data_IF_692349175386
#
_entry.id   IF_692349175386
#
_cell.length_a   1.000
_cell.length_b   1.000
_cell.length_c   1.000
_cell.angle_alpha   90.00
_cell.angle_beta   90.00
_cell.angle_gamma   90.00
#
_symmetry.space_group_name_H-M   'P 1'
#
loop_
_entity.id
_entity.type
_entity.pdbx_description
1 polymer ?
#
# COMPACT_ATOMS: atom_id res chain seq x y z
N UNK A 1 5.15 -0.32 -27.75
CA UNK A 1 4.19 0.57 -26.60
C UNK A 1 2.68 0.26 -27.07
N UNK A 2 2.00 -0.65 -26.73
CA UNK A 2 0.40 -0.65 -26.00
C UNK A 2 0.16 -0.28 -24.94
N UNK A 3 -0.64 0.94 -24.81
CA UNK A 3 -1.03 1.77 -23.63
C UNK A 3 -2.39 0.90 -23.20
N UNK A 4 -1.93 0.56 -22.01
CA UNK A 4 -2.83 -0.08 -21.21
C UNK A 4 -3.81 1.31 -20.26
N UNK A 5 -5.05 1.09 -20.79
CA UNK A 5 -5.72 2.09 -20.75
C UNK A 5 -6.13 1.90 -19.01
N UNK A 6 -5.85 2.38 -18.54
CA UNK A 6 -6.85 1.96 -16.85
C UNK A 6 -8.01 3.01 -16.90
N UNK A 7 -8.77 2.28 -17.46
CA UNK A 7 -9.97 2.39 -16.78
C UNK A 7 -10.70 2.14 -15.67
N UNK A 8 -10.83 3.39 -15.58
CA UNK A 8 -12.22 3.90 -13.81
C UNK A 8 -13.33 4.20 -14.24
N UNK A 9 -13.77 2.51 -13.98
CA UNK A 9 -15.16 2.32 -14.14
C UNK A 9 -15.99 2.91 -13.33
N UNK A 10 -16.76 4.23 -13.54
CA UNK A 10 -17.35 4.90 -12.53
C UNK A 10 -18.96 4.49 -13.30
N UNK A 11 -18.88 3.79 -11.75
CA UNK A 11 -20.96 3.69 -11.63
C UNK A 11 -21.59 4.49 -11.37
N UNK A 12 -22.19 5.61 -12.20
CA UNK A 12 -23.32 6.44 -11.74
C UNK A 12 -24.60 5.77 -11.20
N UNK A 13 -24.99 6.11 -9.55
CA UNK A 13 -25.92 5.55 -9.00
C UNK A 13 -26.76 7.34 -8.63
N UNK A 14 -27.40 7.52 -9.25
CA UNK A 14 -28.76 8.24 -8.82
C UNK A 14 -29.33 7.81 -7.82
N UNK A 15 -29.18 9.14 -6.52
CA UNK A 15 -29.78 9.58 -5.23
C UNK A 15 -30.89 10.36 -5.34
N UNK A 16 -31.95 10.20 -4.47
CA UNK A 16 -33.35 10.71 -4.74
C UNK A 16 -33.20 11.36 -2.71
N UNK A 17 -32.62 13.11 -2.87
CA UNK A 17 -32.87 13.26 -1.07
C UNK A 17 -33.81 13.16 -0.74
N UNK A 18 -33.82 12.41 0.83
CA UNK A 18 -34.86 12.89 1.85
C UNK A 18 -34.17 13.90 3.07
N UNK A 19 -34.34 15.01 3.45
CA UNK A 19 -33.90 15.29 4.16
C UNK A 19 -34.69 15.09 5.78
N UNK A 20 -33.58 14.52 7.10
CA UNK A 20 -33.99 14.30 8.38
C UNK A 20 -33.59 15.72 9.13
N UNK A 21 -34.24 15.60 10.24
CA UNK A 21 -33.62 16.76 10.82
C UNK A 21 -32.61 16.28 11.96
N UNK A 22 -32.28 17.83 12.68
CA UNK A 22 -30.69 17.28 13.41
C UNK A 22 -30.96 17.06 14.81
N UNK A 23 -30.50 16.00 15.50
CA UNK A 23 -29.89 16.03 16.61
C UNK A 23 -29.78 17.19 17.36
N UNK A 24 -30.15 16.91 18.99
CA UNK A 24 -29.60 17.94 20.08
C UNK A 24 -27.91 17.46 20.62
N UNK A 25 -27.37 18.20 20.57
CA UNK A 25 -26.29 18.24 21.98
C UNK A 25 -25.74 17.27 22.98
N UNK A 26 -25.27 16.09 23.18
CA UNK A 26 -25.40 15.79 24.39
C UNK A 26 -24.03 16.01 25.19
N UNK A 27 -24.05 16.08 26.29
CA UNK A 27 -22.95 16.40 27.35
C UNK A 27 -22.07 15.47 27.64
N UNK A 28 -20.52 15.79 27.49
CA UNK A 28 -19.05 15.06 27.57
C UNK A 28 -18.97 14.47 29.34
N UNK A 29 -19.20 13.47 29.67
CA UNK A 29 -18.90 12.78 30.97
C UNK A 29 -16.97 12.65 30.99
N UNK A 30 -16.61 13.48 32.28
CA UNK A 30 -15.29 13.32 32.60
C UNK A 30 -15.12 11.80 33.55
N UNK A 31 -14.07 11.01 33.04
CA UNK A 31 -13.64 10.01 33.37
C UNK A 31 -12.15 10.19 34.36
N UNK A 32 -12.38 9.54 35.69
CA UNK A 32 -11.01 9.90 36.41
C UNK A 32 -10.23 8.59 36.42
N UNK A 33 -9.22 9.47 35.97
CA UNK A 33 -7.51 8.32 35.89
C UNK A 33 -6.83 7.73 37.66
N UNK A 34 -7.01 6.37 37.61
CA UNK A 34 -6.66 5.91 38.66
C UNK A 34 -5.39 5.31 38.51
N UNK A 35 -4.52 5.58 39.15
CA UNK A 35 -2.89 5.22 39.04
C UNK A 35 -2.47 4.48 39.90
N UNK A 36 -2.43 2.88 39.57
CA UNK A 36 -2.09 1.65 40.09
C UNK A 36 -0.71 1.61 40.72
N UNK A 37 -0.35 1.69 41.80
CA UNK A 37 0.74 1.36 42.43
C UNK A 37 1.51 0.22 42.92
N UNK A 38 2.33 -0.47 42.18
CA UNK A 38 2.28 -2.26 41.92
C UNK A 38 3.65 -2.65 43.64
N UNK A 39 3.53 -3.23 44.69
CA UNK A 39 4.45 -3.59 45.36
C UNK A 39 4.71 -4.69 45.52
N UNK A 40 6.39 -5.32 45.15
CA UNK A 40 6.92 -6.15 45.38
C UNK A 40 6.90 -6.90 46.76
N UNK A 41 6.95 -7.84 47.22
CA UNK A 41 7.71 -8.70 48.34
C UNK A 41 6.84 -9.96 48.74
N UNK A 42 8.07 -11.30 48.20
CA UNK A 42 7.91 -12.37 49.44
C UNK A 42 8.46 -13.74 48.28
N UNK A 43 9.58 -13.90 48.77
CA UNK A 43 10.28 -15.09 49.94
C UNK A 43 9.79 -16.32 48.48
N UNK A 44 11.62 -16.59 48.63
CA UNK A 44 11.53 -18.61 48.05
C UNK A 44 11.12 -19.68 49.17
N UNK A 45 10.78 -20.78 48.56
CA UNK A 45 10.58 -21.58 49.67
C UNK A 45 11.61 -22.89 49.21
N UNK A 46 11.69 -23.43 49.96
CA UNK A 46 12.95 -24.67 50.40
C UNK A 46 12.74 -25.76 49.64
N UNK A 47 13.22 -26.14 48.74
CA UNK A 47 12.21 -27.69 48.31
C UNK A 47 12.08 -29.34 49.11
N UNK A 48 11.54 -29.84 49.76
CA UNK A 48 11.55 -31.16 50.11
C UNK A 48 12.13 -32.03 48.99
N UNK A 49 13.13 -32.82 49.70
CA UNK A 49 13.62 -34.04 48.77
C UNK A 49 12.83 -35.06 48.20
N UNK A 50 12.81 -34.97 46.93
CA UNK A 50 11.77 -36.71 46.31
C UNK A 50 12.92 -37.55 46.42
N UNK A 51 12.26 -38.75 46.89
CA UNK A 51 12.67 -40.33 46.66
C UNK A 51 13.55 -40.54 45.16
N UNK A 52 14.45 -40.89 44.92
CA UNK A 52 15.58 -41.31 44.06
C UNK A 52 14.83 -42.59 43.50
N UNK A 53 14.48 -42.59 41.92
CA UNK A 53 13.66 -43.53 41.77
C UNK A 53 14.87 -44.95 41.53
N UNK A 54 14.43 -46.07 42.19
CA UNK A 54 15.33 -46.99 41.35
C UNK A 54 15.47 -47.46 40.19
N UNK A 55 16.74 -47.55 39.12
CA UNK A 55 16.89 -47.11 38.25
C UNK A 55 16.35 -48.48 37.12
N UNK A 56 15.54 -47.88 36.31
CA UNK A 56 15.31 -49.07 35.52
C UNK A 56 16.65 -48.83 34.50
N UNK A 57 16.38 -50.22 33.77
CA UNK A 57 17.58 -50.97 32.76
C UNK A 57 17.32 -49.74 31.36
N UNK A 58 18.22 -48.88 30.87
CA UNK A 58 18.10 -47.97 29.77
C UNK A 58 17.85 -49.00 28.46
N UNK A 59 17.21 -48.71 27.44
CA UNK A 59 17.25 -49.47 26.68
C UNK A 59 18.38 -48.57 25.61
N UNK A 60 19.00 -49.70 24.95
CA UNK A 60 19.88 -48.95 24.22
C UNK A 60 19.65 -47.63 23.42
N UNK A 61 20.68 -46.73 23.58
CA UNK A 61 20.13 -45.47 22.65
C UNK A 61 20.04 -45.43 21.47
N UNK A 62 19.12 -45.39 20.68
CA UNK A 62 18.95 -45.63 19.24
C UNK A 62 20.50 -44.57 18.50
N UNK A 63 21.29 -45.39 18.39
CA UNK A 63 22.51 -44.98 17.43
C UNK A 63 22.14 -43.93 16.30
N UNK A 64 22.49 -42.35 16.11
CA UNK A 64 21.96 -41.76 15.86
C UNK A 64 21.68 -42.01 14.01
N UNK A 65 20.93 -42.17 13.50
CA UNK A 65 20.71 -42.12 12.11
C UNK A 65 21.61 -40.51 11.51
N UNK A 66 22.77 -41.45 10.56
CA UNK A 66 23.58 -39.71 10.09
C UNK A 66 22.59 -38.60 9.23
N UNK A 67 22.93 -37.51 10.13
CA UNK A 67 22.13 -36.57 9.43
C UNK A 67 22.41 -36.25 8.15
N UNK A 68 21.81 -36.17 7.03
CA UNK A 68 22.30 -35.98 5.64
C UNK A 68 22.90 -35.22 5.54
N UNK A 69 23.85 -34.88 4.82
CA UNK A 69 24.76 -33.78 4.37
C UNK A 69 24.04 -32.94 3.89
N UNK A 70 23.77 -31.90 4.28
CA UNK A 70 23.10 -30.76 2.71
C UNK A 70 23.61 -30.53 1.19
N UNK A 71 22.89 -30.46 0.38
CA UNK A 71 23.43 -30.45 -0.81
C UNK A 71 24.22 -29.04 -0.66
N UNK A 72 25.42 -29.51 -2.13
CA UNK A 72 26.24 -28.06 -2.37
C UNK A 72 25.61 -26.92 -3.02
N UNK A 73 25.05 -26.61 -2.60
CA UNK A 73 24.14 -25.11 -3.58
C UNK A 73 24.87 -24.53 -4.48
N UNK A 74 25.78 -24.12 -4.24
CA UNK A 74 27.09 -23.52 -4.93
C UNK A 74 27.58 -24.59 -6.13
N UNK A 75 27.36 -25.91 -6.10
CA UNK A 75 27.24 -26.95 -7.37
C UNK A 75 26.10 -26.41 -8.26
N UNK A 76 24.90 -26.18 -7.70
CA UNK A 76 23.68 -26.06 -8.51
C UNK A 76 23.80 -23.98 -9.49
N UNK A 77 24.33 -23.26 -8.36
CA UNK A 77 24.68 -22.04 -9.17
C UNK A 77 25.53 -22.15 -10.48
N UNK A 78 26.85 -22.74 -9.84
CA UNK A 78 27.97 -23.06 -11.17
C UNK A 78 26.85 -23.73 -12.41
N UNK A 79 26.56 -24.99 -12.34
CA UNK A 79 25.73 -25.46 -13.26
C UNK A 79 24.76 -24.47 -14.08
N UNK A 80 23.83 -23.88 -13.59
CA UNK A 80 22.92 -22.71 -14.15
C UNK A 80 23.94 -21.63 -14.60
N UNK A 81 24.68 -21.24 -14.11
CA UNK A 81 25.13 -20.32 -14.71
C UNK A 81 26.20 -20.79 -15.85
N UNK A 82 26.69 -22.18 -16.28
CA UNK A 82 27.24 -22.66 -17.25
C UNK A 82 25.79 -22.84 -17.87
N UNK A 83 25.00 -23.14 -17.75
CA UNK A 83 24.33 -23.46 -18.96
C UNK A 83 23.58 -21.86 -19.50
N UNK A 84 23.52 -21.09 -18.92
CA UNK A 84 23.14 -19.56 -19.56
C UNK A 84 24.37 -19.06 -20.43
N UNK A 85 25.26 -19.47 -20.12
CA UNK A 85 26.60 -19.10 -20.80
C UNK A 85 27.70 -20.17 -21.21
N UNK A 86 26.86 -20.53 -22.61
CA UNK A 86 27.14 -21.97 -22.87
C UNK A 86 29.11 -21.90 -23.79
N UNK A 87 29.25 -20.16 -23.87
CA UNK A 87 30.15 -19.86 -24.53
C UNK A 87 30.86 -19.60 -23.26
N UNK A 88 31.40 -19.71 -22.35
CA UNK A 88 31.88 -19.29 -20.97
C UNK A 88 31.54 -18.25 -19.99
N UNK A 89 31.77 -18.57 -18.43
CA UNK A 89 30.43 -17.89 -17.69
C UNK A 89 31.70 -16.42 -17.47
N UNK A 90 30.57 -15.44 -17.47
CA UNK A 90 31.22 -14.02 -17.32
C UNK A 90 32.43 -14.02 -15.92
N UNK A 91 33.59 -13.24 -16.36
CA UNK A 91 34.22 -12.87 -14.94
C UNK A 91 33.34 -12.45 -13.58
N UNK A 92 34.05 -13.17 -12.38
CA UNK A 92 33.18 -12.31 -11.25
C UNK A 92 33.38 -10.55 -11.34
N UNK A 93 31.97 -9.92 -11.30
CA UNK A 93 32.09 -8.23 -11.61
C UNK A 93 31.96 -7.99 -12.71
N UNK A 94 32.12 -8.56 -13.64
CA UNK A 94 31.73 -8.25 -14.90
C UNK A 94 30.22 -7.45 -15.26
N UNK A 95 30.08 -6.22 -15.16
CA UNK A 95 28.98 -5.33 -15.23
C UNK A 95 28.22 -5.38 -16.63
N UNK A 96 28.85 -5.94 -17.48
CA UNK A 96 28.23 -5.90 -19.18
C UNK A 96 27.37 -7.09 -19.45
N UNK A 97 27.42 -8.34 -18.58
CA UNK A 97 26.85 -9.54 -18.77
C UNK A 97 25.29 -9.05 -17.98
N UNK A 98 24.58 -9.59 -18.45
CA UNK A 98 22.93 -9.43 -18.20
C UNK A 98 22.52 -9.81 -17.01
N UNK A 99 22.45 -11.55 -16.90
CA UNK A 99 22.79 -11.72 -15.83
C UNK A 99 24.12 -12.27 -14.83
N UNK A 100 24.32 -12.17 -13.88
CA UNK A 100 25.81 -11.47 -13.17
C UNK A 100 25.80 -13.35 -12.34
N UNK A 101 24.97 -13.89 -11.81
CA UNK A 101 24.37 -14.32 -10.84
C UNK A 101 23.31 -15.38 -10.98
N UNK A 102 23.27 -16.66 -10.10
CA UNK A 102 22.41 -17.12 -9.76
C UNK A 102 22.35 -17.77 -8.35
N UNK A 103 21.30 -17.13 -7.37
CA UNK A 103 21.56 -16.93 -5.88
C UNK A 103 20.59 -18.81 -5.65
N UNK A 104 20.47 -19.71 -4.64
CA UNK A 104 19.82 -21.03 -4.24
C UNK A 104 19.74 -20.47 -3.28
N UNK A 105 18.42 -21.24 -2.49
CA UNK A 105 17.64 -20.42 -1.45
C UNK A 105 17.07 -21.62 -1.53
N UNK A 106 16.89 -22.44 -0.25
CA UNK A 106 16.49 -23.57 0.43
C UNK A 106 14.97 -23.21 1.01
N UNK A 107 13.46 -24.33 0.40
CA UNK A 107 12.48 -23.37 0.70
C UNK A 107 11.87 -24.54 2.49
N UNK A 108 11.33 -23.72 2.66
CA UNK A 108 10.36 -24.40 3.68
C UNK A 108 8.80 -25.01 3.18
N UNK A 109 9.26 -26.31 3.79
CA UNK A 109 8.12 -27.71 3.31
C UNK A 109 7.33 -28.44 4.03
N UNK A 110 6.46 -29.18 3.66
CA UNK A 110 5.74 -29.74 4.66
C UNK A 110 6.43 -31.16 5.58
N UNK A 111 6.48 -31.26 6.66
CA UNK A 111 7.26 -31.97 7.32
C UNK A 111 7.08 -33.64 6.92
N UNK A 112 8.40 -33.57 6.35
CA UNK A 112 8.14 -35.41 5.94
C UNK A 112 8.06 -34.85 4.23
N UNK A 113 7.96 -34.23 3.76
CA UNK A 113 7.91 -33.66 1.98
C UNK A 113 9.43 -33.67 1.63
N UNK A 114 9.89 -34.44 0.45
CA UNK A 114 10.68 -33.81 -0.06
C UNK A 114 11.61 -32.86 -0.13
N UNK A 115 13.32 -32.69 0.27
CA UNK A 115 13.60 -30.66 0.38
C UNK A 115 13.16 -30.48 -1.00
N UNK A 116 13.22 -28.93 -0.90
CA UNK A 116 13.57 -28.22 -1.91
C UNK A 116 13.86 -26.72 -2.26
N UNK A 117 14.47 -26.28 -3.18
CA UNK A 117 15.37 -24.92 -3.35
C UNK A 117 15.01 -24.32 -4.59
N UNK A 118 15.00 -23.34 -4.30
CA UNK A 118 14.77 -22.26 -5.49
C UNK A 118 15.81 -21.66 -5.59
N UNK A 119 15.93 -21.67 -7.22
CA UNK A 119 17.33 -21.08 -7.72
C UNK A 119 16.53 -19.84 -8.90
N UNK A 120 17.43 -18.80 -8.23
CA UNK A 120 16.88 -17.53 -9.46
C UNK A 120 17.78 -16.87 -10.02
N UNK A 121 17.64 -16.26 -10.94
CA UNK A 121 18.83 -15.05 -11.51
C UNK A 121 19.17 -13.67 -10.98
N UNK A 122 20.35 -13.25 -10.78
CA UNK A 122 20.93 -11.77 -9.73
C UNK A 122 21.35 -10.99 -11.32
N UNK A 123 21.55 -9.98 -11.30
CA UNK A 123 21.90 -9.10 -12.57
C UNK A 123 20.88 -8.14 -12.92
N UNK A 124 21.02 -7.62 -14.22
CA UNK A 124 19.96 -7.63 -15.06
C UNK A 124 19.39 -8.22 -16.07
N UNK A 125 18.41 -7.57 -16.89
CA UNK A 125 17.74 -8.67 -17.39
C UNK A 125 18.41 -8.58 -19.23
N UNK A 126 18.17 -9.54 -19.54
CA UNK A 126 19.15 -9.66 -20.81
C UNK A 126 18.02 -8.85 -21.94
N UNK A 127 18.27 -8.00 -23.02
CA UNK A 127 17.63 -7.13 -23.82
C UNK A 127 17.53 -7.94 -25.12
N UNK A 128 18.52 -8.36 -25.31
CA UNK A 128 18.73 -8.83 -27.03
C UNK A 128 18.22 -10.31 -26.84
N UNK A 129 17.62 -11.20 -27.86
CA UNK A 129 17.50 -12.37 -27.47
C UNK A 129 17.93 -13.63 -27.79
N UNK A 130 19.43 -13.42 -27.49
CA UNK A 130 20.64 -14.36 -26.98
C UNK A 130 20.80 -14.16 -25.58
N UNK A 131 20.65 -12.93 -25.35
CA UNK A 131 20.75 -12.65 -23.60
C UNK A 131 19.82 -13.46 -22.82
N UNK A 132 20.81 -14.34 -21.71
CA UNK A 132 20.26 -14.38 -20.58
C UNK A 132 18.68 -13.84 -19.92
N UNK A 133 17.71 -14.46 -19.96
CA UNK A 133 16.56 -13.33 -19.16
C UNK A 133 16.50 -13.97 -18.14
N UNK A 134 15.43 -12.91 -16.88
CA UNK A 134 15.46 -13.21 -15.40
C UNK A 134 14.57 -14.76 -15.52
N UNK A 135 14.95 -15.81 -14.36
CA UNK A 135 14.16 -16.61 -14.32
C UNK A 135 14.23 -16.67 -12.87
N UNK A 136 13.12 -17.54 -12.57
CA UNK A 136 12.96 -18.71 -10.77
C UNK A 136 12.73 -20.00 -11.18
N UNK A 137 13.26 -21.00 -11.11
CA UNK A 137 13.16 -22.72 -10.89
C UNK A 137 12.86 -23.11 -9.44
N UNK A 138 12.52 -24.14 -9.39
CA UNK A 138 12.42 -25.48 -8.10
C UNK A 138 12.80 -26.36 -8.63
N UNK A 139 13.95 -27.04 -7.70
CA UNK A 139 14.89 -28.16 -7.86
C UNK A 139 14.89 -28.86 -6.51
N UNK A 140 15.06 -30.16 -6.46
CA UNK A 140 15.36 -31.45 -5.93
C UNK A 140 16.17 -31.67 -5.93
N UNK A 141 16.91 -32.29 -4.92
CA UNK A 141 18.18 -33.45 -4.83
C UNK A 141 18.10 -34.41 -4.52
N UNK A 142 18.17 -35.29 -4.92
CA UNK A 142 18.88 -37.19 -4.56
C UNK A 142 20.17 -37.65 -5.06
N UNK A 143 19.91 -38.89 -5.01
CA UNK A 143 21.36 -39.44 -5.32
C UNK A 143 21.61 -39.28 -6.85
N UNK A 144 21.15 -38.65 -7.86
CA UNK A 144 21.53 -38.71 -9.37
C UNK A 144 21.48 -37.19 -9.29
N UNK A 145 21.83 -36.51 -8.20
CA UNK A 145 22.21 -35.40 -8.17
C UNK A 145 20.90 -33.96 -8.03
N UNK A 146 21.00 -33.03 -8.66
CA UNK A 146 20.11 -31.80 -8.70
C UNK A 146 19.25 -32.46 -9.64
N UNK A 147 18.02 -32.00 -9.36
CA UNK A 147 16.73 -32.21 -10.90
C UNK A 147 15.92 -31.08 -10.41
N UNK A 148 16.12 -30.05 -11.44
CA UNK A 148 14.77 -29.27 -11.76
C UNK A 148 13.15 -29.79 -11.85
N UNK A 149 12.31 -29.05 -11.21
CA UNK A 149 11.75 -29.54 -11.33
C UNK A 149 10.28 -28.52 -11.98
N UNK A 150 10.42 -27.19 -11.95
CA UNK A 150 9.68 -26.19 -12.64
C UNK A 150 10.46 -24.92 -12.68
N UNK A 151 10.37 -23.91 -13.90
CA UNK A 151 11.19 -23.26 -14.12
C UNK A 151 9.69 -21.95 -14.61
N UNK A 152 10.09 -20.79 -14.48
CA UNK A 152 9.62 -19.66 -14.87
C UNK A 152 10.41 -18.74 -15.19
N UNK A 153 10.26 -18.02 -16.89
CA UNK A 153 10.99 -16.65 -17.15
C UNK A 153 10.38 -15.21 -16.47
N UNK A 154 10.84 -14.38 -15.83
CA UNK A 154 10.66 -13.33 -15.34
C UNK A 154 10.68 -12.08 -16.46
N UNK A 155 9.77 -11.36 -16.75
CA UNK A 155 10.17 -10.73 -18.28
C UNK A 155 10.10 -9.44 -17.91
N UNK A 156 9.42 -8.75 -16.81
CA UNK A 156 9.17 -7.64 -16.20
C UNK A 156 10.20 -6.91 -15.44
N UNK A 157 10.96 -7.76 -14.49
CA UNK A 157 12.22 -6.77 -13.84
C UNK A 157 13.13 -6.57 -14.65
N UNK A 158 14.07 -4.94 -14.92
CA UNK A 158 14.89 -4.75 -15.66
C UNK A 158 16.06 -5.25 -14.79
N UNK A 159 16.43 -5.40 -13.36
CA UNK A 159 17.23 -6.08 -12.57
C UNK A 159 16.63 -6.74 -11.42
N UNK A 160 17.55 -7.95 -10.87
CA UNK A 160 17.18 -8.46 -9.47
C UNK A 160 18.44 -8.84 -8.49
N UNK A 161 18.11 -8.32 -7.37
CA UNK A 161 19.31 -8.53 -6.99
C UNK A 161 19.13 -9.65 -5.87
N UNK A 162 20.66 -9.71 -4.89
CA UNK A 162 20.68 -11.20 -3.99
C UNK A 162 19.34 -11.26 -2.58
N UNK A 163 18.77 -10.15 -2.42
CA UNK A 163 17.59 -10.06 -1.95
C UNK A 163 16.20 -9.96 -2.07
N UNK A 164 16.21 -10.06 -3.70
CA UNK A 164 15.15 -9.73 -4.77
C UNK A 164 14.23 -10.98 -4.27
N UNK A 165 14.01 -12.23 -3.48
CA UNK A 165 13.34 -13.31 -3.40
C UNK A 165 12.88 -13.16 -1.99
N UNK A 166 11.77 -14.16 -2.04
CA UNK A 166 11.55 -14.36 -0.36
C UNK A 166 10.66 -15.61 -0.67
N UNK A 167 10.41 -16.81 0.03
CA UNK A 167 9.33 -17.66 0.15
C UNK A 167 8.33 -16.48 1.44
N UNK A 168 7.24 -16.73 1.09
CA UNK A 168 6.02 -16.39 1.67
C UNK A 168 5.26 -17.42 1.89
N UNK A 169 3.63 -17.22 2.78
CA UNK A 169 3.03 -17.74 3.32
C UNK A 169 1.44 -17.68 2.88
N UNK A 170 0.89 -17.75 1.72
CA UNK A 170 -0.17 -16.99 1.22
C UNK A 170 -1.11 -18.28 1.61
N UNK A 171 -0.98 -19.12 1.79
CA UNK A 171 -1.39 -20.28 2.34
C UNK A 171 -0.57 -21.86 2.53
N UNK A 172 -1.26 -22.97 3.07
CA UNK A 172 -0.18 -23.97 3.30
C UNK A 172 0.04 -24.82 2.42
N UNK A 173 -1.33 -25.63 1.31
CA UNK A 173 -0.98 -26.22 0.74
C UNK A 173 0.21 -25.51 -0.76
N UNK A 174 0.40 -24.86 -0.88
CA UNK A 174 1.44 -24.52 -2.17
C UNK A 174 2.28 -23.84 -1.82
N UNK A 175 3.57 -23.78 -2.24
CA UNK A 175 4.82 -22.97 -2.21
C UNK A 175 4.78 -21.59 -2.56
N UNK A 176 4.45 -20.84 -2.29
CA UNK A 176 4.70 -19.36 -2.49
C UNK A 176 6.39 -18.53 -2.36
N UNK A 177 6.15 -17.40 -3.72
CA UNK A 177 7.76 -16.87 -3.84
C UNK A 177 7.16 -15.54 -4.17
N UNK A 178 7.81 -14.61 -3.42
CA UNK A 178 7.55 -13.09 -3.47
C UNK A 178 8.96 -12.42 -4.41
N UNK A 179 8.94 -12.29 -5.75
CA UNK A 179 9.97 -11.25 -6.39
C UNK A 179 10.15 -10.12 -6.15
N UNK A 180 10.80 -9.19 -5.87
CA UNK A 180 11.21 -7.78 -6.05
C UNK A 180 11.91 -7.52 -6.76
N UNK A 181 11.95 -7.18 -8.11
CA UNK A 181 13.24 -6.55 -8.46
C UNK A 181 12.78 -4.31 -8.87
N UNK A 182 13.70 -4.22 -9.96
CA UNK A 182 13.46 -3.18 -10.32
C UNK A 182 13.36 -2.80 -12.22
N UNK A 183 12.34 -1.96 -12.19
CA UNK A 183 12.69 -1.43 -13.66
C UNK A 183 13.05 0.22 -14.35
N UNK A 184 13.97 -0.01 -15.09
CA UNK A 184 14.44 1.50 -15.16
C UNK A 184 15.32 2.11 -14.23
N UNK A 185 15.64 3.62 -13.70
CA UNK A 185 16.59 4.14 -12.38
C UNK A 185 15.58 4.16 -11.35
N UNK A 186 13.84 4.20 -11.25
CA UNK A 186 13.90 4.23 -10.18
C UNK A 186 12.54 3.46 -10.05
N UNK A 187 11.64 2.56 -10.67
CA UNK A 187 10.57 1.90 -10.30
C UNK A 187 10.97 0.36 -9.91
N UNK A 188 10.08 -0.05 -9.29
CA UNK A 188 10.01 -1.07 -8.60
C UNK A 188 9.10 -2.25 -9.45
N UNK A 189 9.27 -3.72 -9.63
CA UNK A 189 8.66 -4.37 -9.78
C UNK A 189 8.13 -5.51 -8.67
N UNK A 190 7.03 -5.80 -8.51
CA UNK A 190 6.79 -7.47 -7.71
C UNK A 190 5.92 -8.45 -8.11
N UNK A 191 6.26 -9.85 -7.87
CA UNK A 191 5.71 -10.57 -8.63
C UNK A 191 5.62 -11.49 -7.47
N UNK A 192 4.23 -12.27 -7.75
CA UNK A 192 3.56 -13.11 -6.50
C UNK A 192 4.00 -14.82 -7.58
N UNK A 193 4.43 -15.48 -7.05
CA UNK A 193 4.41 -16.78 -8.07
C UNK A 193 4.45 -17.73 -7.09
N UNK A 194 3.27 -18.97 -7.51
CA UNK A 194 2.88 -20.14 -7.09
C UNK A 194 3.49 -21.31 -7.37
N UNK A 195 4.15 -22.27 -6.67
CA UNK A 195 4.47 -23.36 -7.42
C UNK A 195 3.34 -24.31 -6.64
N UNK A 196 2.67 -25.29 -8.08
CA UNK A 196 1.51 -26.27 -7.36
C UNK A 196 2.42 -27.74 -6.96
N UNK A 197 3.50 -27.44 -6.94
CA UNK A 197 4.22 -29.07 -7.36
C UNK A 197 4.19 -29.88 -8.43
N UNK A 198 4.02 -28.76 -9.45
CA UNK A 198 4.21 -29.74 -10.93
C UNK A 198 4.71 -28.06 -11.73
N UNK A 199 4.08 -27.26 -11.60
CA UNK A 199 4.51 -25.95 -12.67
C UNK A 199 4.90 -24.73 -11.53
N UNK A 200 5.42 -23.76 -11.73
CA UNK A 200 5.57 -22.39 -11.42
C UNK A 200 4.46 -21.62 -12.39
N UNK A 201 3.62 -20.60 -11.63
CA UNK A 201 2.57 -19.89 -12.56
C UNK A 201 3.32 -18.14 -11.70
N UNK A 202 3.10 -17.14 -12.30
CA UNK A 202 3.19 -15.68 -12.04
C UNK A 202 1.35 -15.75 -11.50
N UNK A 203 0.55 -15.50 -10.40
CA UNK A 203 -0.23 -15.16 -10.24
C UNK A 203 -0.47 -13.90 -9.77
N UNK A 204 0.26 -12.93 -9.32
CA UNK A 204 -0.05 -11.37 -9.78
C UNK A 204 1.21 -10.56 -9.82
N UNK A 205 1.18 -9.76 -10.75
CA UNK A 205 2.82 -8.75 -10.90
C UNK A 205 2.11 -7.21 -10.41
N UNK A 206 2.71 -6.41 -10.22
CA UNK A 206 2.47 -4.93 -9.86
C UNK A 206 4.20 -3.77 -9.98
N UNK A 207 3.74 -3.11 -10.63
CA UNK A 207 4.64 -2.21 -11.06
C UNK A 207 4.06 -0.69 -10.54
N UNK A 208 5.48 0.46 -10.16
CA UNK A 208 5.53 1.22 -9.05
C UNK A 208 6.45 2.02 -9.90
N UNK A 209 6.12 3.26 -10.03
CA UNK A 209 6.79 4.37 -10.02
C UNK A 209 8.08 4.52 -9.17
N UNK A 210 7.80 4.16 -7.72
CA UNK A 210 8.66 3.91 -6.43
C UNK A 210 9.70 2.62 -6.60
N UNK A 211 10.60 2.79 -5.85
CA UNK A 211 11.64 1.33 -5.70
C UNK A 211 10.83 0.70 -4.94
N UNK A 212 9.63 0.40 -4.46
CA UNK A 212 9.14 -0.55 -3.62
C UNK A 212 7.30 -0.82 -4.44
N UNK A 213 7.14 -1.81 -5.36
CA UNK A 213 5.97 -2.02 -6.00
C UNK A 213 4.71 -2.88 -5.42
N UNK A 214 5.37 -3.45 -3.88
CA UNK A 214 4.02 -4.33 -3.74
C UNK A 214 4.46 -4.70 -2.40
N UNK A 215 4.18 -5.59 -1.60
CA UNK A 215 4.44 -6.57 -0.26
C UNK A 215 3.33 -7.84 -0.07
N UNK A 216 3.59 -8.90 1.12
CA UNK A 216 3.19 -9.32 1.43
C UNK A 216 2.93 -9.04 2.80
N UNK A 217 2.04 -8.65 3.14
CA UNK A 217 1.71 -8.48 4.87
C UNK A 217 0.38 -9.12 5.40
N UNK A 218 0.49 -10.12 6.54
CA UNK A 218 -0.85 -10.32 7.10
C UNK A 218 -1.51 -8.91 7.78
N UNK A 219 -2.78 -8.23 7.49
CA UNK A 219 -3.53 -7.39 7.15
C UNK A 219 -4.41 -7.63 8.63
N UNK A 220 -5.10 -8.66 8.26
CA UNK A 220 -5.96 -9.14 9.43
C UNK A 220 -5.38 -9.97 10.66
N UNK A 221 -4.23 -10.05 11.14
CA UNK A 221 -3.40 -11.18 12.04
C UNK A 221 -4.10 -12.74 11.58
N UNK A 222 -4.41 -13.23 10.60
CA UNK A 222 -5.05 -14.55 10.64
C UNK A 222 -3.78 -15.49 10.53
N UNK A 223 -2.63 -15.12 10.18
CA UNK A 223 -1.32 -16.05 10.20
C UNK A 223 -1.47 -15.97 8.37
N UNK A 224 -2.68 -15.59 7.91
CA UNK A 224 -2.23 -15.63 5.79
C UNK A 224 -2.33 -14.31 5.54
N UNK A 225 -1.12 -14.43 4.62
CA UNK A 225 -0.78 -13.40 3.89
C UNK A 225 -1.51 -12.00 2.83
N UNK A 226 -1.88 -11.31 2.94
CA UNK A 226 -2.16 -10.63 1.70
C UNK A 226 -1.09 -9.92 0.86
N UNK A 227 -1.49 -9.63 -0.47
CA UNK A 227 -0.75 -8.38 -1.16
C UNK A 227 -0.84 -7.53 -1.21
N UNK A 228 -0.47 -6.63 -0.74
CA UNK A 228 -0.47 -4.81 -0.95
C UNK A 228 0.50 -4.63 -2.19
N UNK A 229 -0.08 -4.27 -3.64
CA UNK A 229 0.95 -3.54 -4.72
C UNK A 229 0.39 -2.07 -3.88
N UNK A 230 1.85 -1.09 -4.36
CA UNK A 230 2.04 0.33 -4.20
C UNK A 230 1.25 0.69 -5.40
N UNK A 231 0.26 1.51 -5.59
CA UNK A 231 -0.71 2.26 -6.87
C UNK A 231 0.01 4.20 -6.49
N UNK A 232 0.57 3.94 -5.42
CA UNK A 232 1.15 5.26 -5.24
C UNK A 232 1.41 6.44 -6.66
N UNK A 233 0.55 7.25 -6.60
CA UNK A 233 1.42 8.40 -8.03
C UNK A 233 2.50 9.25 -7.57
N UNK A 234 3.73 8.86 -8.17
CA UNK A 234 4.93 9.35 -7.84
C UNK A 234 5.12 10.89 -8.62
N UNK A 235 4.34 10.66 -9.57
CA UNK A 235 4.36 12.06 -10.63
C UNK A 235 3.45 13.10 -10.66
N UNK A 236 2.54 13.73 -9.39
CA UNK A 236 1.95 14.62 -9.12
C UNK A 236 2.33 16.15 -10.01
N UNK A 237 3.64 15.99 -9.37
CA UNK A 237 4.19 16.95 -10.62
C UNK A 237 5.34 16.31 -11.77
N UNK A 238 6.51 15.87 -10.35
CA UNK A 238 7.45 14.77 -11.34
C UNK A 238 8.00 13.96 -9.89
N UNK A 239 8.79 13.05 -10.54
CA UNK A 239 9.35 12.19 -9.32
C UNK A 239 10.11 12.79 -8.62
N UNK A 240 11.24 13.32 -8.56
CA UNK A 240 11.92 14.68 -7.82
C UNK A 240 11.34 15.31 -7.01
N UNK A 241 10.24 15.55 -7.49
CA UNK A 241 9.16 16.91 -6.79
C UNK A 241 9.28 16.29 -5.28
N UNK A 242 9.18 15.24 -4.85
CA UNK A 242 8.40 14.54 -3.59
C UNK A 242 7.12 15.20 -3.27
N UNK A 243 6.45 14.94 -4.16
CA UNK A 243 5.05 14.95 -4.16
C UNK A 243 4.52 13.68 -4.50
N UNK A 244 3.23 13.43 -3.66
CA UNK A 244 2.60 12.15 -4.28
C UNK A 244 1.31 12.27 -3.82
N UNK A 245 0.55 10.96 -4.10
CA UNK A 245 -0.59 10.46 -3.82
C UNK A 245 -0.28 9.18 -3.31
N UNK A 246 -0.02 8.53 -2.23
CA UNK A 246 -0.40 7.66 -1.66
C UNK A 246 -1.47 6.82 -2.12
N UNK A 247 -1.27 5.74 -2.90
CA UNK A 247 -2.63 4.50 -2.89
C UNK A 247 -1.69 2.82 -2.71
N UNK A 248 -2.86 2.13 -2.55
CA UNK A 248 -2.89 0.81 -2.22
C UNK A 248 -3.44 -0.07 -2.77
N UNK A 249 -3.10 -0.92 -3.77
CA UNK A 249 -4.34 -2.11 -3.88
C UNK A 249 -4.09 -3.46 -3.38
N UNK A 250 -4.94 -3.83 -2.60
CA UNK A 250 -4.97 -5.41 -1.69
C UNK A 250 -5.51 -6.24 -2.35
N UNK A 251 -4.49 -7.64 -2.54
CA UNK A 251 -5.15 -8.89 -3.09
C UNK A 251 -5.33 -9.81 -1.82
N UNK A 252 -6.38 -10.46 -1.75
CA UNK A 252 -6.53 -11.46 -0.41
C UNK A 252 -6.58 -13.07 -1.04
N UNK A 253 -5.99 -14.04 -1.07
CA UNK A 253 -6.12 -14.98 -1.69
C UNK A 253 -7.60 -16.49 -0.88
N UNK A 254 -8.53 -16.13 -1.93
CA UNK A 254 -10.00 -17.03 -1.55
C UNK A 254 -10.06 -18.91 -1.41
N UNK A 255 -8.65 -19.32 -1.30
CA UNK A 255 -8.39 -20.54 -1.78
C UNK A 255 -8.19 -20.95 -3.24
N UNK A 256 -8.52 -20.44 -4.16
CA UNK A 256 -8.57 -20.63 -5.52
C UNK A 256 -7.64 -19.21 -6.62
N UNK A 257 -8.08 -18.09 -6.11
CA UNK A 257 -7.45 -17.24 -6.64
C UNK A 257 -7.28 -16.15 -5.78
N UNK A 258 -6.46 -15.02 -6.25
CA UNK A 258 -6.37 -13.66 -5.50
C UNK A 258 -7.70 -12.85 -5.85
N UNK A 259 -8.23 -12.24 -5.35
CA UNK A 259 -9.45 -11.37 -5.42
C UNK A 259 -8.87 -9.89 -5.05
N UNK A 260 -9.19 -9.41 -5.39
CA UNK A 260 -8.86 -7.41 -4.83
C UNK A 260 -9.63 -7.69 -4.03
N UNK A 261 -9.29 -6.44 -3.09
CA UNK A 261 -10.45 -5.96 -1.87
C UNK A 261 -10.86 -4.89 -2.22
N UNK A 262 -12.16 -4.37 -2.27
CA UNK A 262 -12.60 -3.29 -2.01
C UNK A 262 -13.62 -3.00 -1.45
N UNK A 263 -13.99 -1.71 -1.28
CA UNK A 263 -14.67 -1.06 -0.06
C UNK A 263 -16.13 -1.19 -0.03
N UNK A 264 -16.69 -1.81 0.25
CA UNK A 264 -17.86 -2.27 -0.20
C UNK A 264 -19.09 -1.99 1.06
N UNK A 265 -20.18 -1.56 0.26
CA UNK A 265 -21.30 -1.02 0.91
C UNK A 265 -21.93 -2.38 1.64
N UNK A 266 -22.38 -2.15 2.92
CA UNK A 266 -23.80 -3.27 3.21
C UNK A 266 -24.63 -2.82 3.00
N UNK A 267 -25.52 -3.96 2.36
CA UNK A 267 -27.19 -4.67 1.98
C UNK A 267 -27.79 -4.29 3.05
N UNK A 268 -29.33 -4.45 2.41
CA UNK A 268 -30.24 -4.47 2.95
C UNK A 268 -30.53 -5.20 4.48
N UNK A 269 -29.71 -6.64 4.24
CA UNK A 269 -29.67 -7.54 5.02
C UNK A 269 -28.81 -7.10 6.55
N UNK A 270 -27.87 -6.73 6.27
CA UNK A 270 -27.29 -6.34 7.38
C UNK A 270 -27.87 -5.03 8.54
N UNK A 271 -27.72 -5.10 9.70
CA UNK A 271 -28.12 -4.74 10.53
C UNK A 271 -28.12 -2.82 10.59
N UNK A 272 -29.48 -2.57 10.38
CA UNK A 272 -29.34 -0.94 9.94
C UNK A 272 -28.36 0.20 10.51
N UNK A 273 -27.82 0.26 11.58
CA UNK A 273 -27.11 0.47 12.37
C UNK A 273 -25.69 0.62 12.03
N UNK A 274 -25.15 -0.72 11.90
CA UNK A 274 -24.10 -1.18 11.08
C UNK A 274 -23.89 -0.55 9.75
N UNK A 275 -24.53 -0.92 9.05
CA UNK A 275 -24.86 -0.44 7.67
C UNK A 275 -24.62 0.82 7.40
N UNK A 276 -25.75 1.59 8.29
CA UNK A 276 -25.45 3.31 8.13
C UNK A 276 -24.06 3.81 8.21
N UNK A 277 -23.66 3.34 9.72
CA UNK A 277 -21.83 3.46 9.82
C UNK A 277 -21.44 3.13 9.08
N UNK A 278 -21.05 1.97 8.68
CA UNK A 278 -20.31 1.15 7.47
C UNK A 278 -20.33 2.00 5.85
N UNK A 279 -21.29 1.98 5.71
CA UNK A 279 -21.60 2.72 4.24
C UNK A 279 -21.51 4.08 4.33
N UNK A 280 -21.74 4.84 5.50
CA UNK A 280 -21.20 6.49 5.49
C UNK A 280 -19.32 6.19 5.42
N UNK A 281 -18.74 5.21 5.89
CA UNK A 281 -17.36 5.44 6.12
C UNK A 281 -17.17 4.66 4.87
N UNK A 282 -17.70 4.05 4.22
CA UNK A 282 -17.46 3.81 2.74
C UNK A 282 -17.20 4.65 1.58
N UNK A 283 -18.57 5.82 1.78
CA UNK A 283 -18.85 6.58 1.13
C UNK A 283 -17.66 7.86 0.84
N UNK A 284 -17.39 8.17 2.32
CA UNK A 284 -16.25 9.12 2.72
C UNK A 284 -15.10 8.64 1.83
N UNK A 285 -14.91 7.45 2.34
CA UNK A 285 -13.35 7.21 1.65
C UNK A 285 -12.71 7.36 0.00
N UNK A 286 -14.32 6.60 -0.79
CA UNK A 286 -14.71 6.69 -2.28
C UNK A 286 -14.90 8.33 -2.61
N UNK A 287 -15.01 9.10 -1.93
CA UNK A 287 -15.01 10.50 -2.02
C UNK A 287 -13.79 11.76 -1.72
N UNK A 288 -12.56 10.49 -1.17
CA UNK A 288 -11.32 11.20 -0.63
C UNK A 288 -11.32 11.64 0.04
N UNK A 289 -12.47 11.73 1.17
CA UNK A 289 -12.80 12.46 2.46
C UNK A 289 -12.15 11.33 3.68
N UNK A 290 -10.78 11.16 2.99
CA UNK A 290 -10.61 10.26 4.05
C UNK A 290 -9.89 10.80 5.60
N UNK A 291 -9.88 11.75 6.24
CA UNK A 291 -9.69 12.10 7.41
C UNK A 291 -10.95 11.65 7.80
N UNK A 292 -12.44 11.97 7.45
CA UNK A 292 -14.08 12.03 7.21
C UNK A 292 -14.04 10.66 7.65
N UNK A 293 -13.49 9.75 6.67
CA UNK A 293 -13.46 8.55 6.69
C UNK A 293 -12.96 7.70 8.23
N UNK A 294 -11.89 8.33 8.33
CA UNK A 294 -11.19 7.97 9.46
C UNK A 294 -11.89 8.13 11.01
N UNK A 295 -12.12 9.36 10.72
CA UNK A 295 -13.37 9.70 12.25
C UNK A 295 -14.39 8.90 12.25
N UNK A 296 -15.23 8.43 10.97
CA UNK A 296 -16.39 7.32 10.79
C UNK A 296 -16.25 6.12 11.33
N UNK A 297 -14.67 5.76 10.87
CA UNK A 297 -14.35 4.27 11.38
C UNK A 297 -14.65 3.80 12.90
N UNK A 298 -14.43 5.63 13.72
CA UNK A 298 -14.41 5.14 15.07
C UNK A 298 -16.18 4.47 15.42
N UNK A 299 -16.89 5.31 15.05
CA UNK A 299 -18.34 4.91 14.88
C UNK A 299 -18.76 3.49 14.67
N UNK A 300 -18.56 2.81 13.34
CA UNK A 300 -18.27 1.52 13.15
C UNK A 300 -17.75 0.36 13.88
N UNK A 301 -16.46 0.71 14.61
CA UNK A 301 -15.61 -0.18 15.53
C UNK A 301 -16.33 0.22 16.59
N UNK A 302 -17.10 0.90 17.21
CA UNK A 302 -17.99 1.27 18.89
C UNK A 302 -19.36 0.57 18.51
N UNK A 303 -19.73 0.00 17.45
CA UNK A 303 -21.05 -0.76 17.10
C UNK A 303 -20.81 -2.49 17.56
N UNK A 304 -19.27 -3.01 17.02
CA UNK A 304 -18.81 -4.27 17.15
C UNK A 304 -19.73 -5.28 16.54
N UNK A 305 -19.15 -5.62 15.62
CA UNK A 305 -19.28 -6.14 14.28
C UNK A 305 -18.19 -7.89 14.16
N UNK A 306 -18.93 -8.80 13.75
CA UNK A 306 -18.33 -9.95 13.20
C UNK A 306 -17.99 -10.14 11.74
N UNK A 307 -18.80 -9.11 10.90
CA UNK A 307 -19.10 -9.18 9.80
C UNK A 307 -17.69 -8.76 9.28
N UNK A 308 -17.17 -9.65 8.09
CA UNK A 308 -15.88 -9.98 7.54
C UNK A 308 -16.10 -8.82 6.85
N UNK A 309 -16.57 -8.54 5.82
CA UNK A 309 -16.31 -7.12 4.99
C UNK A 309 -16.68 -5.53 5.67
N UNK A 310 -17.64 -5.76 6.49
CA UNK A 310 -16.84 -4.21 7.49
C UNK A 310 -15.54 -4.47 8.03
N UNK A 311 -15.25 -5.69 8.39
CA UNK A 311 -13.97 -5.97 8.51
C UNK A 311 -12.54 -5.33 8.23
N UNK A 312 -12.92 -5.92 6.62
CA UNK A 312 -12.17 -5.24 5.15
C UNK A 312 -12.00 -4.02 4.99
N UNK A 313 -13.34 -3.31 5.32
CA UNK A 313 -13.85 -1.42 5.04
C UNK A 313 -12.63 -0.95 6.06
N UNK A 314 -12.56 -1.03 7.22
CA UNK A 314 -11.94 -0.79 8.34
C UNK A 314 -10.37 -0.80 8.15
N UNK A 315 -10.17 -1.96 7.57
CA UNK A 315 -8.38 -2.10 7.53
C UNK A 315 -8.17 -1.34 5.90
N UNK A 316 -8.86 -1.22 4.73
CA UNK A 316 -8.41 -0.59 3.60
C UNK A 316 -8.35 1.15 4.10
N UNK A 317 -9.89 1.40 5.12
CA UNK A 317 -9.44 3.26 5.28
C UNK A 317 -8.29 3.59 6.17
N UNK A 318 -7.98 1.95 7.05
CA UNK A 318 -6.88 2.44 8.08
C UNK A 318 -5.55 3.04 7.09
N UNK A 319 -5.22 1.44 6.34
CA UNK A 319 -3.91 1.30 5.27
C UNK A 319 -3.68 2.68 4.55
N UNK A 320 -5.00 3.29 3.93
CA UNK A 320 -4.70 4.68 3.05
C UNK A 320 -4.49 5.98 3.92
N UNK A 321 -5.78 6.20 4.91
CA UNK A 321 -5.21 6.92 6.28
C UNK A 321 -4.49 7.37 6.47
N UNK A 322 -3.55 6.26 7.07
CA UNK A 322 -2.00 6.11 8.04
C UNK A 322 -0.96 6.17 6.88
N UNK A 323 -0.79 6.30 5.61
CA UNK A 323 -0.18 6.38 4.45
C UNK A 323 -0.06 8.03 3.90
N UNK A 324 -1.55 8.50 3.88
CA UNK A 324 -2.14 10.03 3.22
C UNK A 324 -1.41 10.73 4.65
N UNK A 325 -1.62 10.19 5.79
CA UNK A 325 -1.18 11.01 6.99
C UNK A 325 0.60 10.92 7.10
N UNK A 326 1.25 9.97 6.90
CA UNK A 326 2.75 10.45 6.09
C UNK A 326 2.99 11.38 5.75
N UNK A 327 2.32 10.90 4.67
CA UNK A 327 2.51 11.94 3.00
C UNK A 327 2.73 13.46 3.85
N UNK A 328 1.55 13.62 4.24
CA UNK A 328 1.44 15.11 5.10
C UNK A 328 2.77 15.57 5.77
N UNK A 329 3.66 14.78 6.39
CA UNK A 329 4.64 15.29 7.07
C UNK A 329 5.78 15.21 6.46
N UNK A 330 5.95 14.35 4.92
CA UNK A 330 7.14 13.74 4.16
C UNK A 330 7.30 14.84 3.26
N UNK A 331 6.05 15.30 2.65
CA UNK A 331 5.67 16.11 1.55
C UNK A 331 6.18 17.29 1.46
N UNK A 332 7.11 17.74 -0.10
CA UNK A 332 7.62 19.00 -0.28
C UNK A 332 6.41 19.92 -0.62
N UNK A 333 5.11 19.55 -0.48
CA UNK A 333 4.21 20.34 -1.28
C UNK A 333 2.84 20.05 -0.12
N UNK A 334 2.83 20.38 0.96
CA UNK A 334 2.14 20.28 1.96
C UNK A 334 0.82 20.51 1.24
N UNK A 335 0.24 21.54 1.39
CA UNK A 335 -1.03 22.17 0.77
C UNK A 335 -1.93 20.32 -0.37
N UNK A 336 -1.12 20.11 -1.34
CA UNK A 336 -1.68 18.60 -1.54
C UNK A 336 -1.64 17.43 -0.90
N UNK A 337 -1.09 17.59 0.14
CA UNK A 337 -1.09 16.03 0.82
C UNK A 337 -2.22 16.58 1.71
N UNK A 338 -2.30 17.66 1.92
CA UNK A 338 -3.50 17.84 3.02
C UNK A 338 -5.10 17.33 1.95
N UNK A 339 -4.96 18.27 1.12
CA UNK A 339 -5.87 18.17 -0.45
C UNK A 339 -6.28 16.01 -0.64
N UNK A 340 -5.16 15.77 -0.42
CA UNK A 340 -5.51 14.06 -1.02
C UNK A 340 -6.20 13.67 0.39
N UNK A 341 -5.21 13.81 1.40
CA UNK A 341 -6.37 13.59 2.78
C UNK A 341 -7.24 13.87 2.98
N UNK A 342 -7.93 14.52 2.43
CA UNK A 342 -9.46 15.31 2.49
C UNK A 342 -9.44 16.69 3.64
N UNK A 343 -8.49 16.84 4.15
CA UNK A 343 -8.11 18.19 5.01
C UNK A 343 -7.74 19.41 4.75
N UNK A 344 -9.44 19.24 4.51
CA UNK A 344 -9.71 21.28 3.25
C UNK A 344 -9.21 22.00 4.44
N UNK A 345 -9.66 21.98 5.50
CA UNK A 345 -9.29 22.73 6.78
C UNK A 345 -7.47 22.97 7.05
N UNK A 346 -7.19 22.13 6.88
CA UNK A 346 -5.54 21.87 7.34
C UNK A 346 -4.96 22.32 5.41
N UNK A 347 -5.73 22.46 4.49
CA UNK A 347 -5.25 23.20 3.26
C UNK A 347 -5.42 24.71 3.84
N UNK A 348 -6.87 24.77 4.53
CA UNK A 348 -6.97 26.50 4.17
C UNK A 348 -6.12 26.53 5.27
N UNK A 349 -6.00 26.16 6.35
CA UNK A 349 -4.76 27.09 7.52
C UNK A 349 -3.56 27.77 7.39
N UNK A 350 -2.94 26.68 5.82
CA UNK A 350 -1.95 26.98 5.24
C UNK A 350 -2.07 28.45 4.09
N UNK A 351 -3.05 28.51 3.62
CA UNK A 351 -3.70 29.65 2.39
C UNK A 351 -3.91 31.08 3.84
N UNK A 352 -4.46 30.71 5.23
CA UNK A 352 -4.84 32.00 5.83
C UNK A 352 -3.87 32.41 6.74
N UNK A 353 -2.32 31.82 6.13
CA UNK A 353 -0.74 32.74 6.62
C UNK A 353 -0.66 33.94 5.76
N UNK A 354 -1.44 33.66 4.48
CA UNK A 354 -1.68 35.00 3.44
C UNK A 354 -2.53 36.00 3.95
N UNK A 355 -2.33 37.32 2.87
CA UNK A 355 -3.93 38.15 2.39
C UNK A 355 -4.24 37.28 1.26
N UNK A 356 -5.09 37.84 1.00
CA UNK A 356 -6.13 37.35 -0.62
C UNK A 356 -5.11 37.74 -1.49
N UNK A 357 -4.75 39.31 -1.43
CA UNK A 357 -3.95 39.77 -2.62
C UNK A 357 -2.64 39.13 -2.82
N UNK A 358 -2.37 38.24 -2.07
CA UNK A 358 -0.79 37.40 -1.99
C UNK A 358 -1.41 36.13 -2.66
N UNK A 359 -2.57 35.55 -2.41
CA UNK A 359 -3.06 34.39 -2.86
C UNK A 359 -3.32 34.33 -4.30
N UNK A 360 -4.39 35.28 -4.18
CA UNK A 360 -4.95 35.72 -5.65
C UNK A 360 -3.50 36.86 -6.25
N UNK A 361 -2.71 35.80 -6.79
CA UNK A 361 -1.74 36.88 -7.80
C UNK A 361 -0.78 35.22 -8.34
N UNK A 362 -0.38 36.21 -9.65
CA UNK A 362 0.60 35.25 -10.01
C UNK A 362 1.68 34.47 -9.49
N UNK A 363 2.24 35.62 -8.56
CA UNK A 363 3.36 35.09 -7.41
C UNK A 363 2.78 34.93 -6.39
N UNK A 364 1.51 33.83 -5.88
CA UNK A 364 1.01 33.23 -4.70
C UNK A 364 2.49 32.44 -3.91
N UNK A 365 2.60 32.87 -2.70
CA UNK A 365 3.38 31.72 -2.26
C UNK A 365 3.22 31.02 -2.09
N UNK A 366 2.07 30.35 -2.35
CA UNK A 366 1.44 28.88 -2.63
C UNK A 366 2.01 28.10 -3.69
N UNK A 367 3.03 28.78 -4.83
CA UNK A 367 3.18 28.23 -5.80
C UNK A 367 4.51 28.87 -6.12
N UNK A 368 5.12 30.11 -6.25
CA UNK A 368 6.36 30.95 -6.63
C UNK A 368 7.59 30.40 -5.31
N UNK A 369 8.90 29.66 -5.53
CA UNK A 369 9.76 28.92 -4.62
C UNK A 369 9.23 27.57 -4.28
N UNK A 370 8.19 26.86 -4.99
CA UNK A 370 7.55 25.96 -4.72
C UNK A 370 7.78 24.49 -5.52
N UNK A 371 7.74 23.58 -5.44
CA UNK A 371 7.45 22.60 -6.15
C UNK A 371 6.44 22.91 -7.26
N UNK A 372 5.72 23.63 -6.96
CA UNK A 372 3.92 23.64 -7.91
C UNK A 372 4.24 25.02 -8.55
N UNK A 373 5.90 25.92 -8.94
CA UNK A 373 6.12 26.33 -9.68
C UNK A 373 6.30 25.98 -11.64
N UNK A 374 5.45 26.37 -11.79
CA UNK A 374 5.78 25.97 -13.97
C UNK A 374 4.53 24.53 -13.45
N UNK A 375 3.90 24.02 -12.83
CA UNK A 375 2.77 23.44 -12.84
C UNK A 375 1.39 24.07 -12.42
N UNK A 376 1.62 24.87 -12.43
CA UNK A 376 0.05 25.48 -12.29
C UNK A 376 -1.27 24.88 -12.08
N UNK A 377 -1.44 24.34 -14.28
CA UNK A 377 -2.23 23.51 -14.70
C UNK A 377 -2.39 22.31 -13.88
N UNK A 378 -1.30 21.54 -13.75
CA UNK A 378 -1.56 19.75 -12.84
C UNK A 378 -1.81 20.23 -11.77
N UNK A 379 -1.71 21.56 -11.08
CA UNK A 379 -1.77 21.79 -9.78
C UNK A 379 -3.76 22.05 -9.48
N UNK A 380 -4.06 22.35 -10.53
CA UNK A 380 -5.71 23.30 -10.79
C UNK A 380 -6.11 21.96 -10.89
N UNK A 381 -5.73 20.65 -11.31
CA UNK A 381 -6.25 19.16 -12.35
C UNK A 381 -6.37 18.69 -10.98
N UNK A 382 -4.99 18.33 -10.25
CA UNK A 382 -5.54 17.68 -8.94
C UNK A 382 -6.32 18.22 -8.20
N UNK A 383 -6.33 19.38 -7.46
CA UNK A 383 -7.01 19.97 -6.41
C UNK A 383 -8.94 20.09 -7.53
N UNK A 384 -8.88 20.16 -8.55
CA UNK A 384 -10.62 19.96 -9.59
C UNK A 384 -10.81 18.40 -8.92
N UNK A 385 -10.06 17.40 -9.00
CA UNK A 385 -9.95 16.04 -9.17
C UNK A 385 -10.79 15.73 -7.60
N UNK A 386 -9.51 15.87 -6.87
CA UNK A 386 -10.28 16.07 -5.48
C UNK A 386 -11.16 16.40 -5.04
N UNK A 387 -11.35 17.78 -5.42
CA UNK A 387 -12.76 18.37 -5.27
C UNK A 387 -14.14 18.28 -5.68
N UNK A 388 -13.74 17.38 -6.61
CA UNK A 388 -15.02 17.26 -7.46
C UNK A 388 -15.51 16.05 -6.84
N UNK A 389 -15.02 15.05 -6.30
CA UNK A 389 -15.01 14.06 -5.45
C UNK A 389 -15.58 14.27 -4.47
N UNK A 390 -15.18 15.08 -3.45
CA UNK A 390 -15.15 15.66 -2.13
C UNK A 390 -17.00 16.44 -2.15
N UNK A 391 -17.29 16.99 -3.15
CA UNK A 391 -18.33 17.96 -3.42
C UNK A 391 -19.44 16.68 -4.12
N UNK A 392 -18.86 15.72 -4.69
CA UNK A 392 -20.10 14.78 -5.16
C UNK A 392 -21.03 14.25 -4.07
N UNK A 393 -20.15 14.20 -2.83
CA UNK A 393 -20.87 13.85 -1.16
C UNK A 393 -20.79 14.78 -0.17
N UNK A 394 -20.43 15.73 -0.40
CA UNK A 394 -20.39 17.17 0.34
C UNK A 394 -20.43 18.37 -0.39
N UNK A 395 -21.54 18.21 -0.78
CA UNK A 395 -21.72 19.41 -2.24
C UNK A 395 -21.51 21.11 -1.07
N UNK A 396 -21.39 21.21 0.59
CA UNK A 396 -21.81 22.09 0.83
C UNK A 396 -20.20 22.69 1.19
N UNK A 397 -19.54 21.73 1.16
CA UNK A 397 -17.76 21.54 1.87
C UNK A 397 -17.30 22.70 1.15
N UNK A 398 -17.49 24.49 2.23
CA UNK A 398 -16.98 25.49 1.47
C UNK A 398 -15.92 25.57 1.43
N UNK A 399 -14.85 24.82 2.25
CA UNK A 399 -13.16 24.56 1.68
C UNK A 399 -12.70 24.36 0.39
N UNK A 400 -13.43 23.49 0.42
CA UNK A 400 -13.37 22.75 -1.15
C UNK A 400 -13.54 23.60 -2.02
N UNK A 401 -14.70 24.11 -2.22
CA UNK A 401 -15.21 25.16 -3.40
C UNK A 401 -13.81 26.39 -3.49
N UNK A 402 -13.81 26.88 -2.39
CA UNK A 402 -12.67 27.59 -1.70
C UNK A 402 -11.02 27.77 -2.81
N UNK A 403 -10.88 26.62 -2.40
CA UNK A 403 -9.66 25.84 -3.31
C UNK A 403 -9.79 25.33 -4.75
N UNK A 404 -10.92 25.19 -5.06
CA UNK A 404 -11.24 25.47 -6.82
C UNK A 404 -11.05 26.69 -7.43
N UNK A 405 -11.94 27.43 -6.53
CA UNK A 405 -11.70 29.03 -6.99
C UNK A 405 -10.09 29.75 -6.96
N UNK A 406 -9.84 29.50 -5.73
CA UNK A 406 -8.09 29.48 -5.92
C UNK A 406 -7.35 28.41 -6.88
N UNK A 407 -7.11 27.60 -7.35
CA UNK A 407 -6.84 26.66 -8.13
C UNK A 407 -7.23 27.35 -9.52
N UNK A 408 -8.36 27.48 -9.84
CA UNK A 408 -8.84 28.62 -10.75
C UNK A 408 -8.30 29.55 -11.47
N UNK A 409 -8.11 30.33 -10.50
CA UNK A 409 -7.31 31.92 -10.77
C UNK A 409 -5.78 31.38 -10.91
N UNK A 410 -5.14 31.05 -10.20
CA UNK A 410 -3.46 30.77 -10.05
C UNK A 410 -3.18 30.08 -11.87
N UNK A 411 -4.34 29.38 -12.12
CA UNK A 411 -3.67 28.69 -13.96
C UNK A 411 -4.38 29.49 -14.75
N UNK A 412 -6.04 30.58 -14.38
CA UNK A 412 -6.42 30.99 -15.34
C UNK A 412 -6.32 32.66 -15.43
N UNK A 413 -6.36 33.16 -14.03
CA UNK A 413 -6.34 34.18 -13.78
C UNK A 413 -7.34 34.56 -13.25
N UNK A 414 -7.94 35.67 -13.31
CA UNK A 414 -9.00 36.40 -12.68
C UNK A 414 -10.80 36.00 -13.85
N UNK A 415 -11.54 35.23 -13.50
CA UNK A 415 -12.71 34.23 -14.06
C UNK A 415 -13.79 35.18 -13.58
N UNK A 416 -15.14 35.23 -14.56
CA UNK A 416 -16.49 35.05 -13.72
C UNK A 416 -16.69 33.89 -12.98
N UNK A 417 -15.97 32.65 -13.19
CA UNK A 417 -16.28 31.41 -13.11
C UNK A 417 -15.54 31.79 -11.38
N UNK A 418 -13.84 32.03 -11.45
CA UNK A 418 -13.55 32.14 -10.28
C UNK A 418 -14.29 33.03 -9.39
N UNK A 419 -14.88 34.37 -9.67
CA UNK A 419 -15.88 35.35 -8.70
C UNK A 419 -17.02 34.67 -8.17
N UNK A 420 -17.72 33.34 -9.50
CA UNK A 420 -18.81 32.87 -8.51
C UNK A 420 -18.59 31.79 -7.53
N UNK A 421 -17.96 31.19 -7.64
CA UNK A 421 -16.72 30.40 -6.66
C UNK A 421 -16.77 30.73 -5.52
N UNK A 422 -15.69 31.56 -5.60
CA UNK A 422 -15.71 32.59 -4.69
C UNK A 422 -17.09 33.27 -3.58
N UNK A 423 -17.39 33.89 -4.62
CA UNK A 423 -18.90 34.24 -3.64
C UNK A 423 -20.38 33.18 -2.88
N UNK A 424 -20.27 31.78 -3.67
CA UNK A 424 -20.97 30.51 -2.75
C UNK A 424 -20.00 30.29 -1.91
N UNK A 425 -18.74 30.49 -1.43
CA UNK A 425 -18.34 30.04 -0.04
C UNK A 425 -18.83 30.83 0.96
N UNK A 426 -18.55 32.35 0.28
CA UNK A 426 -19.04 32.81 1.55
C UNK A 426 -20.58 32.45 2.18
N UNK A 427 -21.15 32.16 1.24
CA UNK A 427 -22.97 31.83 1.17
C UNK A 427 -22.66 30.84 2.01
N UNK A 428 -21.96 29.70 1.72
CA UNK A 428 -21.58 28.04 3.10
C UNK A 428 -20.77 28.53 4.22
N UNK A 429 -20.22 29.66 4.01
CA UNK A 429 -19.72 29.75 5.41
C UNK A 429 -19.06 31.57 5.86
N UNK A 430 -20.01 32.09 6.16
CA UNK A 430 -20.29 33.80 5.98
C UNK A 430 -19.74 33.93 7.42
N UNK A 431 -19.05 32.65 8.20
CA UNK A 431 -18.10 33.77 9.47
C UNK A 431 -16.66 33.33 9.07
N UNK A 432 -16.60 33.11 8.32
CA UNK A 432 -14.46 32.84 7.53
C UNK A 432 -14.10 33.86 7.05
N UNK A 433 -13.53 34.49 7.76
CA UNK A 433 -12.36 35.76 7.21
C UNK A 433 -11.89 35.67 5.84
N UNK A 434 -11.24 34.43 5.86
CA UNK A 434 -10.17 34.39 4.27
C UNK A 434 -11.70 34.46 3.68
N UNK A 435 -13.10 33.58 3.62
CA UNK A 435 -13.37 33.90 2.22
C UNK A 435 -14.24 35.35 2.08
N UNK A 436 -14.28 36.05 3.16
CA UNK A 436 -14.68 37.75 2.82
C UNK A 436 -13.79 38.27 2.87
N UNK A 437 -12.51 38.08 2.90
CA UNK A 437 -11.25 38.75 2.82
C UNK A 437 -11.21 38.70 0.85
N UNK A 438 -10.96 37.26 0.20
CA UNK A 438 -11.23 36.72 -1.03
C UNK A 438 -12.41 37.68 -1.96
N UNK A 439 -13.55 37.54 -1.11
CA UNK A 439 -14.75 38.04 -2.09
C UNK A 439 -14.29 39.46 -2.47
N UNK A 440 -13.85 40.20 -1.15
CA UNK A 440 -13.63 41.39 -1.38
C UNK A 440 -12.83 41.93 -2.23
N UNK A 441 -11.59 41.07 -2.44
CA UNK A 441 -10.43 41.59 -3.00
C UNK A 441 -11.03 41.41 -4.59
N UNK A 442 -11.39 40.08 -5.28
CA UNK A 442 -12.14 39.68 -6.47
C UNK A 442 -13.47 40.60 -6.94
N UNK A 443 -14.01 41.44 -6.17
CA UNK A 443 -15.02 42.26 -6.31
C UNK A 443 -14.83 43.78 -6.60
N UNK A 444 -13.29 44.24 -6.32
CA UNK A 444 -12.84 45.89 -6.08
C UNK A 444 -12.04 45.50 -7.48
#
# INVERSE_FOLDING_TARGET
MKKIAFGFMIAALAMTACIAPKPPATATPTVPTATATFTATATPLSPTPTPVPTATPIPPSPTPTPTPVPPDTAELSAQLMAALYPAGVPAAGDTSASVQGVEVVPLKVAAGSQPLWAAFSVGRNGYLPEEPKHFVAIFSHNSDGWQQLASLELTDPDYLGDRSFQQVFVEPEHIWLQMEGGAGAHSGIFDLIMFDGQSLSLKLSGFSAGARAGQTVDLDGDGVLEVVLDATDYYVFCYACNVRLPMFQVYRWNGSELIAVELTALGEDAPANLRDANNRMVALAQAWLWKDALSAMDAVQAIGSDDETVAWNVRLVKLNTDSLTEEIGVSSYPLLAYIFFGDYDGALDMMRQYPAEKLFSAQSPLVADTPAEGWESTLRDWIFQATDLALSEEPNLAAAHFLRGWAAFISDGETDEVRAEIAQVVSLAPDEPLFKSAQQFLGE
#
